data_IF_992788829946
#
_entry.id   IF_992788829946
#
_cell.length_a   1.000
_cell.length_b   1.000
_cell.length_c   1.000
_cell.angle_alpha   90.00
_cell.angle_beta   90.00
_cell.angle_gamma   90.00
#
_symmetry.space_group_name_H-M   'P 1'
#
loop_
_entity.id
_entity.type
_entity.pdbx_description
1 polymer ?
#
# COMPACT_ATOMS: atom_id res chain seq x y z
N UNK A 1 -8.56 18.29 -27.29
CA UNK A 1 -7.29 19.00 -26.80
C UNK A 1 -6.26 19.07 -28.40
N UNK A 2 -5.65 20.12 -28.69
CA UNK A 2 -5.18 20.42 -29.71
C UNK A 2 -3.99 19.47 -30.13
N UNK A 3 -4.08 18.82 -31.48
CA UNK A 3 -3.50 17.76 -32.30
C UNK A 3 -1.74 18.15 -32.06
N UNK A 4 -1.59 19.10 -31.92
CA UNK A 4 0.19 20.22 -31.78
C UNK A 4 0.41 19.01 -29.91
N UNK A 5 -0.63 19.10 -29.41
CA UNK A 5 -0.17 19.07 -27.78
C UNK A 5 0.00 17.26 -27.85
N UNK A 6 -1.00 16.68 -28.67
CA UNK A 6 -0.43 15.30 -28.84
C UNK A 6 0.68 14.87 -28.98
N UNK A 7 1.09 15.38 -30.66
CA UNK A 7 2.40 14.70 -31.48
C UNK A 7 3.92 16.07 -30.66
N UNK A 8 3.80 16.81 -30.11
CA UNK A 8 4.59 17.01 -29.06
C UNK A 8 4.82 16.08 -27.99
N UNK A 9 3.77 15.66 -27.13
CA UNK A 9 3.79 14.40 -26.58
C UNK A 9 4.48 13.41 -26.96
N UNK A 10 4.22 12.62 -28.34
CA UNK A 10 4.42 11.57 -28.69
C UNK A 10 6.17 11.54 -28.68
N UNK A 11 6.56 13.15 -29.47
CA UNK A 11 7.99 13.36 -29.39
C UNK A 11 8.82 13.20 -28.18
N UNK A 12 8.18 14.17 -27.03
CA UNK A 12 8.97 14.14 -26.09
C UNK A 12 9.19 12.56 -25.43
N UNK A 13 8.24 12.11 -25.42
CA UNK A 13 8.38 10.50 -24.55
C UNK A 13 9.12 9.76 -25.78
N UNK A 14 9.39 10.04 -27.12
CA UNK A 14 9.92 9.20 -27.71
C UNK A 14 11.69 9.72 -27.97
N UNK A 15 11.66 10.94 -27.58
CA UNK A 15 13.09 11.34 -27.12
C UNK A 15 13.73 10.78 -25.79
N UNK A 16 13.29 10.75 -24.69
CA UNK A 16 12.86 10.52 -23.60
C UNK A 16 13.92 8.83 -23.57
N UNK A 17 12.41 8.47 -23.89
CA UNK A 17 13.24 7.11 -23.99
C UNK A 17 14.33 6.48 -25.02
N UNK A 18 14.52 7.04 -25.84
CA UNK A 18 16.07 7.59 -27.02
C UNK A 18 17.42 7.60 -25.78
N UNK A 19 17.03 8.78 -25.28
CA UNK A 19 17.94 9.68 -24.22
C UNK A 19 18.55 8.29 -23.02
N UNK A 20 17.60 7.77 -22.61
CA UNK A 20 17.05 7.06 -21.12
C UNK A 20 17.93 5.60 -22.12
N UNK A 21 17.55 4.99 -23.50
CA UNK A 21 18.38 4.13 -24.27
C UNK A 21 20.01 4.21 -24.32
N UNK A 22 20.51 5.49 -24.54
CA UNK A 22 21.83 5.54 -24.83
C UNK A 22 22.22 5.92 -23.58
N UNK A 23 21.73 6.75 -22.30
CA UNK A 23 22.64 6.53 -21.41
C UNK A 23 22.73 5.11 -20.48
N UNK A 24 21.60 4.21 -20.55
CA UNK A 24 20.99 3.07 -19.59
C UNK A 24 22.53 1.93 -20.30
N UNK A 25 22.40 1.99 -21.79
CA UNK A 25 23.35 0.62 -22.36
C UNK A 25 24.50 1.41 -23.13
N UNK A 26 24.53 2.29 -23.84
CA UNK A 26 25.96 2.61 -24.35
C UNK A 26 27.00 3.20 -23.18
N UNK A 27 26.95 4.02 -22.74
CA UNK A 27 27.71 4.41 -21.56
C UNK A 27 28.49 3.85 -20.81
N UNK A 28 27.25 2.66 -19.93
CA UNK A 28 28.31 1.58 -18.74
C UNK A 28 29.12 0.18 -19.60
N UNK A 29 28.62 0.24 -20.86
CA UNK A 29 28.96 -1.05 -21.78
C UNK A 29 30.09 -0.47 -22.49
N UNK A 30 30.47 0.84 -22.90
CA UNK A 30 31.98 1.17 -23.56
C UNK A 30 32.56 2.10 -22.81
N UNK A 31 32.02 2.28 -21.52
CA UNK A 31 33.18 3.10 -20.50
C UNK A 31 33.54 1.99 -19.55
N UNK A 32 32.99 1.32 -18.97
CA UNK A 32 33.21 0.91 -17.69
C UNK A 32 33.25 -1.29 -17.82
N UNK A 33 33.21 -1.22 -19.26
CA UNK A 33 33.31 -3.17 -19.80
C UNK A 33 32.52 -3.84 -18.37
N UNK A 34 31.39 -3.63 -18.20
CA UNK A 34 30.39 -4.50 -17.09
C UNK A 34 29.91 -5.34 -18.06
N UNK A 35 30.53 -6.20 -18.33
CA UNK A 35 29.50 -7.26 -19.37
C UNK A 35 28.68 -7.98 -18.48
N UNK A 36 28.27 -7.46 -17.70
CA UNK A 36 26.87 -8.12 -16.87
C UNK A 36 25.48 -7.53 -17.59
N UNK A 37 25.85 -6.26 -18.08
CA UNK A 37 24.53 -5.66 -18.66
C UNK A 37 23.89 -6.13 -20.03
N UNK A 38 25.29 -7.33 -20.41
CA UNK A 38 24.62 -7.67 -22.04
C UNK A 38 23.65 -8.84 -21.95
N UNK A 39 23.38 -9.24 -20.53
CA UNK A 39 22.64 -9.92 -19.89
C UNK A 39 20.45 -9.73 -20.12
N UNK A 40 20.86 -8.21 -19.44
CA UNK A 40 19.20 -7.58 -19.62
C UNK A 40 19.18 -7.28 -20.52
N UNK A 41 20.18 -6.53 -21.85
CA UNK A 41 19.74 -6.41 -23.42
C UNK A 41 19.17 -7.47 -24.23
N UNK A 42 20.36 -9.04 -23.64
CA UNK A 42 19.76 -10.32 -24.53
C UNK A 42 18.23 -10.66 -24.29
N UNK A 43 18.27 -10.57 -22.99
CA UNK A 43 16.11 -10.30 -22.59
C UNK A 43 15.29 -9.65 -23.06
N UNK A 44 15.79 -8.25 -23.07
CA UNK A 44 15.03 -7.63 -23.45
C UNK A 44 14.89 -7.72 -24.90
N UNK A 45 16.20 -8.14 -25.66
CA UNK A 45 15.94 -8.19 -27.31
C UNK A 45 14.88 -9.93 -27.50
N UNK A 46 15.11 -10.07 -26.75
CA UNK A 46 14.17 -11.37 -26.84
C UNK A 46 12.83 -11.16 -26.80
N UNK A 47 12.64 -10.26 -25.28
CA UNK A 47 10.93 -9.78 -26.03
C UNK A 47 10.72 -9.09 -26.99
N UNK A 48 11.62 -8.88 -27.76
CA UNK A 48 11.03 -7.84 -29.41
C UNK A 48 10.61 -9.24 -30.17
N UNK A 49 11.08 -10.40 -29.92
CA UNK A 49 10.75 -11.52 -30.74
C UNK A 49 9.01 -11.98 -30.80
N UNK A 50 8.69 -11.35 -29.34
CA UNK A 50 6.97 -11.66 -29.57
C UNK A 50 6.23 -10.98 -30.62
N UNK A 51 6.95 -9.86 -31.29
CA UNK A 51 6.44 -9.46 -32.85
C UNK A 51 6.02 -10.00 -34.13
N UNK A 52 7.14 -10.84 -33.83
CA UNK A 52 7.05 -12.09 -35.25
C UNK A 52 6.15 -13.37 -34.09
N UNK A 53 5.60 -13.75 -34.70
CA UNK A 53 4.64 -15.20 -34.43
C UNK A 53 5.81 -16.21 -34.21
N UNK A 54 6.70 -16.52 -35.56
CA UNK A 54 7.31 -17.51 -36.07
C UNK A 54 8.24 -17.62 -34.83
N UNK A 55 8.79 -16.27 -34.15
CA UNK A 55 9.90 -16.64 -33.41
C UNK A 55 9.61 -16.37 -31.78
N UNK A 56 8.41 -15.95 -31.27
CA UNK A 56 7.70 -16.04 -30.09
C UNK A 56 7.33 -16.52 -28.92
N UNK A 57 7.96 -18.18 -29.16
CA UNK A 57 8.62 -19.10 -28.33
C UNK A 57 9.68 -18.84 -27.55
N UNK A 58 10.90 -17.40 -28.20
CA UNK A 58 12.01 -17.06 -27.86
C UNK A 58 11.61 -15.95 -26.50
N UNK A 59 10.12 -15.71 -26.93
CA UNK A 59 10.38 -14.37 -25.22
C UNK A 59 9.42 -15.23 -24.21
N UNK A 60 9.71 -16.47 -24.13
CA UNK A 60 9.06 -17.44 -23.60
C UNK A 60 10.09 -17.26 -22.01
N UNK A 61 11.51 -17.51 -22.56
CA UNK A 61 12.45 -17.87 -22.16
C UNK A 61 13.13 -16.21 -20.71
N UNK A 62 12.85 -14.88 -21.88
CA UNK A 62 12.06 -13.52 -21.33
C UNK A 62 11.37 -13.35 -20.34
N UNK A 63 10.37 -13.89 -20.23
CA UNK A 63 9.49 -14.19 -19.91
C UNK A 63 9.64 -14.62 -17.71
N UNK A 64 9.59 -15.99 -18.26
CA UNK A 64 10.21 -17.05 -17.50
C UNK A 64 11.54 -16.21 -16.16
N UNK A 65 12.24 -15.42 -16.94
CA UNK A 65 13.48 -14.92 -15.90
C UNK A 65 12.88 -13.67 -15.43
N UNK A 66 11.88 -12.85 -16.00
CA UNK A 66 11.50 -11.60 -15.53
C UNK A 66 10.61 -11.48 -14.47
N UNK A 67 9.48 -13.02 -14.71
CA UNK A 67 8.81 -13.28 -13.44
C UNK A 67 9.64 -14.45 -12.34
N UNK A 68 10.91 -15.01 -12.67
CA UNK A 68 11.87 -15.37 -11.65
C UNK A 68 12.21 -14.67 -10.95
N UNK A 69 12.91 -13.61 -11.78
CA UNK A 69 13.79 -12.03 -10.27
C UNK A 69 12.98 -11.57 -10.01
N UNK A 70 11.42 -11.52 -10.54
CA UNK A 70 10.11 -10.72 -9.82
C UNK A 70 9.84 -11.14 -8.15
N UNK A 71 9.30 -12.19 -8.47
CA UNK A 71 9.20 -13.05 -7.92
C UNK A 71 10.49 -13.86 -6.51
N UNK A 72 11.56 -13.74 -6.92
CA UNK A 72 12.66 -14.23 -5.86
C UNK A 72 12.74 -12.69 -5.38
N UNK A 73 12.85 -11.51 -6.02
CA UNK A 73 13.14 -10.02 -4.80
C UNK A 73 11.81 -10.23 -4.31
N UNK A 74 10.68 -10.09 -4.44
CA UNK A 74 9.55 -9.66 -4.02
C UNK A 74 8.83 -10.78 -2.48
N UNK A 75 8.89 -12.17 -2.69
CA UNK A 75 8.63 -13.22 -2.29
C UNK A 75 9.81 -13.17 -0.67
N UNK A 76 10.88 -12.93 -0.44
CA UNK A 76 11.47 -12.87 1.02
C UNK A 76 11.12 -11.13 1.16
N UNK A 77 11.09 -10.37 0.41
CA UNK A 77 10.51 -9.20 0.89
C UNK A 77 9.07 -8.82 1.52
N UNK A 78 8.49 -9.44 0.65
CA UNK A 78 7.08 -9.98 1.40
C UNK A 78 6.96 -10.16 2.71
N UNK A 79 7.43 -11.82 2.65
CA UNK A 79 7.77 -12.23 4.07
C UNK A 79 8.58 -11.82 5.13
N UNK A 80 9.60 -10.70 4.99
CA UNK A 80 10.24 -10.14 6.11
C UNK A 80 9.65 -8.66 6.39
N UNK A 81 8.95 -8.04 5.47
CA UNK A 81 8.16 -6.93 5.42
C UNK A 81 6.77 -7.85 6.22
N UNK A 82 6.04 -8.45 6.41
CA UNK A 82 5.13 -8.68 6.76
C UNK A 82 5.06 -9.71 7.89
N UNK A 83 6.01 -10.50 7.63
CA UNK A 83 6.07 -11.63 8.92
C UNK A 83 7.03 -11.43 10.13
N UNK A 84 7.88 -11.03 9.20
CA UNK A 84 8.94 -10.64 10.41
C UNK A 84 8.57 -9.45 11.23
N UNK A 85 7.82 -8.35 10.69
CA UNK A 85 7.10 -7.39 11.58
C UNK A 85 5.84 -7.40 12.64
N UNK A 86 5.26 -8.36 11.88
CA UNK A 86 4.37 -9.12 12.83
C UNK A 86 4.82 -9.98 14.31
N UNK A 87 5.49 -10.92 13.83
CA UNK A 87 6.53 -11.37 15.07
C UNK A 87 7.29 -10.30 15.97
N UNK A 88 7.85 -9.67 15.58
CA UNK A 88 8.57 -7.95 16.07
C UNK A 88 7.59 -7.37 16.86
N UNK A 89 6.39 -6.74 16.41
CA UNK A 89 5.56 -6.31 17.12
C UNK A 89 5.11 -7.29 18.01
N UNK A 90 4.55 -8.45 18.19
CA UNK A 90 4.48 -9.39 18.88
C UNK A 90 5.25 -9.53 20.13
N UNK A 91 6.84 -9.40 19.84
CA UNK A 91 7.61 -9.62 20.68
C UNK A 91 8.23 -8.44 21.40
N UNK A 92 8.25 -7.25 20.53
CA UNK A 92 8.51 -5.80 21.37
C UNK A 92 8.01 -5.55 22.61
N UNK A 93 6.42 -5.99 22.46
CA UNK A 93 6.15 -5.93 24.12
C UNK A 93 6.71 -6.47 25.50
N UNK A 94 6.97 -7.87 24.96
CA UNK A 94 7.65 -8.64 25.57
C UNK A 94 9.05 -8.09 26.23
N UNK A 95 9.87 -7.15 25.07
CA UNK A 95 11.17 -6.77 25.35
C UNK A 95 11.41 -5.42 25.41
N UNK A 96 11.03 -5.09 26.93
CA UNK A 96 11.06 -3.51 27.45
C UNK A 96 12.53 -2.72 27.16
N UNK A 97 12.88 -2.32 26.35
CA UNK A 97 14.29 -1.73 26.54
C UNK A 97 14.19 -0.72 27.60
N UNK A 98 14.77 -1.35 28.78
CA UNK A 98 15.06 -0.28 29.85
C UNK A 98 16.21 0.62 29.53
N UNK A 99 16.29 1.87 29.35
CA UNK A 99 17.25 2.94 29.53
C UNK A 99 18.39 2.34 30.26
N UNK A 100 19.37 1.72 30.07
CA UNK A 100 20.71 1.86 30.76
C UNK A 100 21.05 -0.04 30.79
N UNK A 101 20.32 -0.96 30.82
CA UNK A 101 21.06 -1.98 30.85
C UNK A 101 20.46 -3.11 30.04
N UNK A 102 20.96 -2.74 28.65
CA UNK A 102 20.59 -3.48 27.36
C UNK A 102 18.61 -4.43 27.52
N UNK A 103 18.93 -5.63 26.41
CA UNK A 103 17.85 -6.44 26.93
C UNK A 103 17.99 -7.56 27.57
N UNK A 104 16.95 -6.89 28.93
CA UNK A 104 16.56 -7.73 30.06
C UNK A 104 15.19 -8.12 29.60
N UNK A 105 14.76 -9.11 30.43
CA UNK A 105 13.00 -9.52 30.65
C UNK A 105 12.76 -8.90 31.64
N UNK A 106 12.54 -7.52 32.02
CA UNK A 106 12.41 -6.60 33.24
C UNK A 106 11.19 -6.37 33.17
N UNK A 107 9.98 -7.17 34.17
CA UNK A 107 8.60 -6.50 34.38
C UNK A 107 8.69 -5.34 35.21
N UNK A 108 8.73 -4.37 34.55
CA UNK A 108 8.64 -2.93 35.73
C UNK A 108 7.46 -2.81 35.86
N UNK A 109 6.92 -3.64 37.50
CA UNK A 109 5.41 -3.13 37.85
C UNK A 109 5.33 -1.21 38.20
N UNK A 110 6.63 -0.96 37.46
CA UNK A 110 5.63 1.14 38.38
C UNK A 110 5.47 1.34 36.96
N UNK A 111 5.29 1.09 35.63
CA UNK A 111 4.31 1.06 34.92
C UNK A 111 3.54 0.43 34.78
N UNK A 112 1.91 0.26 35.09
CA UNK A 112 1.16 -0.37 34.96
C UNK A 112 0.28 -0.80 33.83
N UNK A 113 0.52 0.37 32.77
CA UNK A 113 0.05 0.47 31.47
C UNK A 113 0.54 -0.71 30.26
N UNK A 114 2.37 -0.61 30.87
CA UNK A 114 2.98 -1.62 29.82
C UNK A 114 3.37 -2.78 30.08
N UNK A 115 3.61 -3.28 31.52
CA UNK A 115 3.33 -4.78 32.21
C UNK A 115 1.44 -5.33 31.57
N UNK A 116 0.44 -4.35 31.69
CA UNK A 116 -0.59 -4.98 31.53
C UNK A 116 -0.77 -5.18 29.58
N UNK A 117 -0.25 -4.28 29.15
CA UNK A 117 0.04 -4.71 27.32
C UNK A 117 0.57 -6.28 27.24
N UNK A 118 1.91 -6.32 27.88
CA UNK A 118 2.90 -7.34 27.87
C UNK A 118 2.20 -8.50 28.36
N UNK A 119 1.12 -8.75 29.50
CA UNK A 119 0.17 -9.83 29.99
C UNK A 119 -0.72 -9.99 29.33
N UNK A 120 -1.43 -9.34 28.64
CA UNK A 120 -2.67 -9.89 27.03
C UNK A 120 -2.40 -10.29 26.27
N UNK A 121 -0.66 -9.42 25.51
CA UNK A 121 -0.41 -10.17 24.43
C UNK A 121 0.19 -11.73 24.95
N UNK A 122 0.67 -11.68 25.56
CA UNK A 122 1.48 -12.94 26.23
C UNK A 122 0.62 -14.21 26.62
N UNK A 123 -1.00 -13.72 26.83
CA UNK A 123 -1.87 -14.46 27.25
C UNK A 123 -2.64 -15.09 26.09
N UNK A 124 -3.07 -14.13 25.03
CA UNK A 124 -3.63 -13.78 24.02
C UNK A 124 -2.97 -14.60 23.38
N UNK A 125 -1.59 -14.39 22.65
CA UNK A 125 -1.15 -15.15 21.49
C UNK A 125 -1.64 -16.84 21.99
N UNK A 126 -0.21 -16.97 23.28
CA UNK A 126 -0.40 -18.37 23.68
C UNK A 126 -1.91 -19.06 23.94
N UNK A 127 -2.65 -18.47 23.84
CA UNK A 127 -4.49 -19.02 24.43
C UNK A 127 -4.66 -19.35 22.57
N UNK A 128 -4.55 -17.92 21.79
CA UNK A 128 -5.17 -18.58 20.36
C UNK A 128 -4.20 -19.45 19.44
N UNK A 129 -2.74 -19.76 19.86
CA UNK A 129 -1.91 -21.07 19.37
C UNK A 129 -2.26 -21.99 19.76
N UNK A 130 -2.85 -21.97 21.05
CA UNK A 130 -3.73 -23.16 22.05
C UNK A 130 -5.12 -23.48 20.78
N UNK A 131 -5.78 -22.80 20.82
CA UNK A 131 -6.87 -22.69 19.82
C UNK A 131 -6.73 -23.20 18.39
N UNK A 132 -5.81 -23.14 18.11
CA UNK A 132 -5.54 -23.38 16.28
C UNK A 132 -4.85 -24.49 16.40
N UNK A 133 -3.59 -24.93 16.89
CA UNK A 133 -3.21 -25.75 16.58
C UNK A 133 -3.05 -27.22 17.62
N UNK A 134 -4.39 -27.18 18.69
CA UNK A 134 -5.00 -28.50 19.34
C UNK A 134 -6.32 -28.37 19.22
N UNK A 135 -7.01 -28.18 17.33
CA UNK A 135 -7.87 -28.49 16.68
C UNK A 135 -8.81 -29.70 16.98
N UNK A 136 -8.07 -30.62 18.33
CA UNK A 136 -8.87 -31.65 19.21
C UNK A 136 -9.76 -31.59 19.79
N UNK A 137 -10.91 -32.87 19.96
CA UNK A 137 -12.05 -32.44 20.60
C UNK A 137 -11.89 -31.91 22.02
N UNK A 138 -12.66 -31.09 22.69
CA UNK A 138 -12.54 -30.57 23.59
C UNK A 138 -13.48 -30.88 24.65
N UNK A 139 -13.14 -32.09 25.73
CA UNK A 139 -13.23 -32.66 26.78
C UNK A 139 -12.14 -32.48 28.05
N UNK A 140 -12.83 -31.20 28.53
CA UNK A 140 -12.02 -30.78 29.98
C UNK A 140 -11.67 -29.48 29.78
N UNK A 141 -10.70 -28.90 31.20
CA UNK A 141 -10.02 -28.11 31.61
C UNK A 141 -9.63 -26.81 30.17
N UNK A 142 -9.50 -27.91 28.79
CA UNK A 142 -8.45 -26.70 27.57
C UNK A 142 -9.87 -26.10 27.27
N UNK A 143 -11.20 -26.66 27.38
CA UNK A 143 -12.38 -25.86 26.71
C UNK A 143 -12.23 -24.28 27.43
N UNK A 144 -11.61 -24.09 28.71
CA UNK A 144 -11.46 -23.10 29.10
C UNK A 144 -10.56 -21.61 28.29
N UNK A 145 -9.55 -22.61 28.23
CA UNK A 145 -8.52 -21.45 27.68
C UNK A 145 -8.65 -21.66 26.19
N UNK A 146 -9.04 -22.84 25.39
CA UNK A 146 -9.23 -22.41 23.84
C UNK A 146 -10.66 -21.43 23.98
N UNK A 147 -11.53 -21.42 24.66
CA UNK A 147 -12.88 -20.12 24.41
C UNK A 147 -12.65 -19.01 24.94
N UNK A 148 -11.45 -18.86 25.37
CA UNK A 148 -10.34 -17.43 25.57
C UNK A 148 -9.96 -17.03 24.69
N UNK A 149 -8.96 -17.85 24.26
CA UNK A 149 -8.40 -17.68 22.41
C UNK A 149 -9.29 -17.47 21.37
N UNK A 150 -10.54 -18.02 21.37
CA UNK A 150 -11.87 -17.50 20.88
C UNK A 150 -12.11 -16.35 20.85
N UNK A 151 -12.26 -15.49 22.11
CA UNK A 151 -12.52 -13.85 22.29
C UNK A 151 -11.31 -13.46 21.76
N UNK A 152 -10.23 -13.80 22.07
CA UNK A 152 -8.92 -12.49 21.41
C UNK A 152 -9.32 -12.46 19.51
N UNK A 153 -9.39 -13.69 19.50
CA UNK A 153 -9.82 -14.02 17.67
C UNK A 153 -10.73 -12.90 17.59
N UNK A 154 -12.02 -12.93 18.06
CA UNK A 154 -12.88 -12.25 17.78
C UNK A 154 -12.92 -10.58 17.51
N UNK A 155 -11.99 -10.64 18.97
CA UNK A 155 -11.52 -8.72 18.93
C UNK A 155 -10.39 -8.45 18.00
N UNK A 156 -9.24 -8.88 17.75
CA UNK A 156 -8.71 -9.30 16.95
C UNK A 156 -9.05 -9.04 15.07
N UNK A 157 -10.36 -9.95 14.76
CA UNK A 157 -10.74 -9.69 13.91
C UNK A 157 -11.59 -8.11 13.90
N UNK A 158 -12.38 -7.78 15.07
CA UNK A 158 -12.87 -6.72 15.02
C UNK A 158 -12.23 -5.73 15.27
N UNK A 159 -11.09 -5.31 15.52
CA UNK A 159 -10.04 -4.20 15.58
C UNK A 159 -9.37 -4.28 13.88
N UNK A 160 -9.43 -5.02 13.48
CA UNK A 160 -7.99 -4.82 12.06
C UNK A 160 -9.30 -4.68 10.81
N UNK A 161 -10.91 -4.89 11.36
CA UNK A 161 -11.69 -4.41 10.39
C UNK A 161 -12.05 -3.13 10.67
N UNK A 162 -12.01 -2.69 11.82
CA UNK A 162 -12.37 -1.21 12.66
C UNK A 162 -11.04 -0.40 11.99
N UNK A 163 -10.09 -1.04 11.65
CA UNK A 163 -8.85 -0.24 11.20
C UNK A 163 -9.12 0.27 9.98
N UNK A 164 -9.56 -0.67 8.96
CA UNK A 164 -9.91 -0.04 7.56
C UNK A 164 -10.94 1.00 7.63
N UNK A 165 -12.11 1.51 8.21
CA UNK A 165 -12.97 2.29 8.97
C UNK A 165 -12.29 3.42 9.16
N UNK A 166 -11.29 3.21 10.02
CA UNK A 166 -10.80 4.33 10.50
C UNK A 166 -9.99 5.10 9.74
N UNK A 167 -9.57 4.28 8.79
CA UNK A 167 -8.29 5.33 7.63
C UNK A 167 -9.91 5.71 6.86
N UNK A 168 -10.32 4.96 6.64
CA UNK A 168 -11.56 5.81 5.60
C UNK A 168 -12.14 7.31 6.43
N UNK A 169 -12.49 7.49 7.89
CA UNK A 169 -12.55 8.29 8.50
C UNK A 169 -11.70 9.52 8.35
N UNK A 170 -10.46 8.71 8.48
CA UNK A 170 -8.77 9.35 8.90
C UNK A 170 -8.77 10.45 7.77
N UNK A 171 -9.11 10.03 6.23
CA UNK A 171 -8.94 10.58 5.25
C UNK A 171 -10.44 11.76 4.74
N UNK A 172 -11.55 11.24 5.18
CA UNK A 172 -12.71 12.27 5.35
C UNK A 172 -12.13 13.44 6.19
N UNK A 173 -11.95 13.41 7.57
CA UNK A 173 -11.50 14.46 8.23
C UNK A 173 -10.06 14.92 8.08
N UNK A 174 -9.58 14.39 7.51
CA UNK A 174 -8.04 14.99 6.17
C UNK A 174 -8.59 16.40 5.42
N UNK A 175 -9.51 15.50 4.85
CA UNK A 175 -10.28 16.56 3.62
C UNK A 175 -11.11 17.82 3.75
N UNK A 176 -11.51 17.56 4.54
CA UNK A 176 -12.37 18.70 5.79
C UNK A 176 -11.58 19.91 6.83
N UNK A 177 -10.41 18.99 7.11
CA UNK A 177 -9.64 19.87 7.82
C UNK A 177 -8.62 20.85 6.70
N UNK A 178 -8.69 19.81 5.61
CA UNK A 178 -8.12 21.12 4.60
C UNK A 178 -8.93 22.36 4.18
N UNK A 179 -10.15 21.33 3.97
CA UNK A 179 -11.33 22.46 3.28
C UNK A 179 -11.69 23.58 4.55
N UNK A 180 -11.35 23.42 6.08
CA UNK A 180 -11.66 23.97 7.03
C UNK A 180 -10.54 25.38 6.85
N UNK A 181 -9.25 24.83 6.53
CA UNK A 181 -7.96 25.91 6.23
C UNK A 181 -7.94 26.47 5.00
N UNK A 182 -8.64 26.16 4.05
CA UNK A 182 -8.46 26.65 3.02
C UNK A 182 -9.71 27.64 3.30
N UNK A 183 -10.62 27.44 3.88
CA UNK A 183 -11.62 28.52 4.29
C UNK A 183 -11.53 29.74 5.58
N UNK A 184 -10.16 29.56 6.13
CA UNK A 184 -9.63 30.90 6.74
C UNK A 184 -9.41 32.02 5.99
N UNK A 185 -9.39 33.24 6.90
CA UNK A 185 -8.92 34.41 6.57
C UNK A 185 -7.84 34.94 5.45
N UNK A 186 -6.78 33.62 6.01
CA UNK A 186 -5.38 33.93 5.29
C UNK A 186 -4.93 33.91 4.17
N UNK A 187 -6.27 32.64 3.55
CA UNK A 187 -6.06 32.27 2.14
C UNK A 187 -6.66 32.91 1.46
N UNK A 188 -7.49 34.07 1.91
CA UNK A 188 -8.27 35.26 1.03
C UNK A 188 -9.77 34.61 0.55
N UNK A 189 -10.43 33.59 1.82
CA UNK A 189 -11.73 32.95 1.48
C UNK A 189 -12.07 32.66 0.10
N UNK A 190 -11.27 31.47 -0.85
CA UNK A 190 -11.27 30.86 -1.82
C UNK A 190 -12.67 29.74 -2.06
N UNK A 191 -12.76 29.23 -0.86
CA UNK A 191 -14.17 28.56 -0.90
C UNK A 191 -15.19 29.33 -0.74
N UNK A 192 -15.44 30.65 -0.42
CA UNK A 192 -16.54 31.55 -0.84
C UNK A 192 -16.93 31.86 -2.27
N UNK A 193 -16.16 32.28 -2.72
CA UNK A 193 -15.76 32.39 -4.66
C UNK A 193 -16.16 30.94 -4.86
N UNK A 194 -15.46 29.94 -4.77
CA UNK A 194 -16.15 28.59 -5.42
C UNK A 194 -17.69 28.72 -5.01
N UNK A 195 -18.08 28.94 -4.01
CA UNK A 195 -19.55 28.60 -3.76
C UNK A 195 -20.53 29.57 -4.31
N UNK A 196 -19.68 30.45 -4.19
CA UNK A 196 -20.73 31.90 -5.07
C UNK A 196 -20.43 31.23 -6.56
N UNK A 197 -19.53 30.82 -6.81
CA UNK A 197 -19.17 30.31 -8.28
C UNK A 197 -20.53 29.23 -8.52
N UNK A 198 -20.69 27.95 -8.23
CA UNK A 198 -21.02 26.76 -8.14
C UNK A 198 -22.90 27.20 -7.99
N UNK A 199 -23.08 28.11 -7.01
CA UNK A 199 -24.43 28.59 -7.17
C UNK A 199 -24.68 29.06 -8.55
N UNK A 200 -24.03 30.22 -8.77
CA UNK A 200 -24.31 30.81 -9.97
C UNK A 200 -24.20 30.29 -11.19
N UNK A 201 -23.27 29.55 -11.36
CA UNK A 201 -23.73 27.87 -12.39
C UNK A 201 -24.84 26.99 -12.24
N UNK A 202 -24.96 26.97 -10.94
CA UNK A 202 -26.50 26.19 -11.08
C UNK A 202 -28.18 26.92 -11.55
N UNK A 203 -27.83 28.22 -11.40
CA UNK A 203 -29.02 29.08 -11.70
C UNK A 203 -28.71 29.65 -12.81
N UNK A 204 -27.58 30.04 -13.43
CA UNK A 204 -27.43 30.09 -14.42
C UNK A 204 -27.94 29.24 -15.67
N UNK A 205 -27.66 27.19 -15.09
CA UNK A 205 -28.28 26.04 -15.66
C UNK A 205 -29.75 25.58 -15.38
N UNK A 206 -30.62 26.81 -14.14
CA UNK A 206 -31.68 26.30 -14.07
C UNK A 206 -32.51 27.49 -15.00
N UNK A 207 -32.19 28.38 -15.11
CA UNK A 207 -32.28 29.33 -16.16
C UNK A 207 -32.66 28.68 -18.05
N UNK A 208 -31.29 28.14 -18.37
CA UNK A 208 -31.49 27.54 -19.40
C UNK A 208 -32.55 26.41 -19.52
N UNK A 209 -32.88 25.62 -18.36
CA UNK A 209 -33.96 24.70 -18.32
C UNK A 209 -35.18 25.10 -18.22
N UNK A 210 -35.77 26.35 -17.39
CA UNK A 210 -36.71 26.87 -17.58
C UNK A 210 -37.60 27.70 -19.57
N UNK A 211 -36.31 27.29 -20.17
CA UNK A 211 -36.62 27.94 -21.79
C UNK A 211 -37.67 27.57 -22.54
N UNK A 212 -37.52 26.11 -22.31
CA UNK A 212 -38.13 25.05 -23.22
C UNK A 212 -39.64 25.17 -23.12
N UNK A 213 -40.50 25.86 -23.53
CA UNK A 213 -42.54 25.38 -23.25
C UNK A 213 -42.35 23.85 -23.54
N UNK A 214 -43.25 23.62 -22.37
CA UNK A 214 -43.87 21.83 -22.32
C UNK A 214 -44.46 21.97 -23.67
N UNK A 215 -43.68 21.09 -24.69
CA UNK A 215 -44.53 20.51 -25.53
C UNK A 215 -45.57 19.31 -25.59
N UNK A 216 -46.19 19.70 -25.19
CA UNK A 216 -47.35 18.56 -25.25
C UNK A 216 -47.41 18.00 -26.88
N UNK A 217 -47.16 16.05 -26.85
CA UNK A 217 -48.46 15.90 -27.32
C UNK A 217 -48.49 14.42 -27.28
#
# INVERSE_FOLDING_TARGET
>A
MPIETIIGAWVATGLTLFIFSLHLIWKPIVEDKEWTLLIPVAIGLLMLTRYVPKAAWLSRYAFAFIVGVGSGLAIPRTISSYILKQIEDTVRPLMMLVPGEGVSFTWNLLNPASSLNTIIILVGVSSVLFYFFFSVEHTGAGKAVARNGILFLMIAFGAAFGYTVMARMSLLIGRLTDLIEFSDASYGRPTLWLLILTIGALIFLSRRTQGEPPESH
#
